data_IF_873210334008
#
_entry.id   IF_873210334008
#
_cell.length_a   1.000
_cell.length_b   1.000
_cell.length_c   1.000
_cell.angle_alpha   90.00
_cell.angle_beta   90.00
_cell.angle_gamma   90.00
#
_symmetry.space_group_name_H-M   'P 1'
#
loop_
_entity.id
_entity.type
_entity.pdbx_description
1 polymer ?
#
# COMPACT_ATOMS: atom_id res chain seq x y z
N UNK A 1 45.26 11.13 41.78
CA UNK A 1 44.33 10.24 41.46
C UNK A 1 45.57 8.94 40.85
N UNK A 2 45.90 7.92 41.94
CA UNK A 2 46.67 6.72 42.15
C UNK A 2 46.42 5.50 40.99
N UNK A 3 47.28 5.15 40.86
CA UNK A 3 47.09 4.35 39.21
C UNK A 3 46.40 2.86 39.27
N UNK A 4 46.95 2.78 41.28
CA UNK A 4 45.93 1.78 41.13
C UNK A 4 43.96 2.01 41.21
N UNK A 5 43.81 3.11 41.78
CA UNK A 5 42.77 3.19 41.54
C UNK A 5 41.90 3.24 40.63
N UNK A 6 42.48 3.88 39.58
CA UNK A 6 42.18 2.84 38.27
C UNK A 6 41.96 2.00 37.55
N UNK A 7 43.13 1.43 38.05
CA UNK A 7 42.93 -0.27 37.56
C UNK A 7 41.72 -0.80 38.12
N UNK A 8 41.26 -0.79 39.61
CA UNK A 8 39.99 -1.49 40.45
C UNK A 8 38.91 -0.80 39.73
N UNK A 9 38.87 0.28 39.46
CA UNK A 9 37.84 0.76 38.40
C UNK A 9 37.21 0.25 36.98
N UNK A 10 38.46 -0.21 36.71
CA UNK A 10 38.65 -0.89 35.31
C UNK A 10 37.93 -2.84 35.35
N UNK A 11 38.61 -3.47 36.66
CA UNK A 11 38.03 -4.94 37.10
C UNK A 11 36.44 -4.59 36.94
N UNK A 12 35.81 -3.47 37.61
CA UNK A 12 34.53 -3.78 37.99
C UNK A 12 33.82 -4.04 36.38
N UNK A 13 34.17 -2.97 35.50
CA UNK A 13 33.59 -2.86 34.12
C UNK A 13 33.71 -4.23 32.79
N UNK A 14 35.05 -4.74 32.91
CA UNK A 14 35.18 -5.66 32.74
C UNK A 14 34.64 -7.15 33.13
N UNK A 15 34.86 -7.36 34.38
CA UNK A 15 33.55 -8.09 35.26
C UNK A 15 32.62 -8.26 34.82
N UNK A 16 31.42 -6.72 34.11
CA UNK A 16 30.35 -6.45 33.99
C UNK A 16 30.25 -6.88 32.06
N UNK A 17 31.23 -6.84 31.81
CA UNK A 17 31.32 -6.78 29.77
C UNK A 17 31.52 -8.33 29.90
N UNK A 18 32.36 -9.38 30.96
CA UNK A 18 32.20 -10.22 30.78
C UNK A 18 30.83 -10.91 31.14
N UNK A 19 30.68 -10.89 31.97
CA UNK A 19 29.16 -11.29 32.23
C UNK A 19 28.05 -11.16 31.70
N UNK A 20 28.02 -10.32 30.87
CA UNK A 20 26.76 -9.97 29.80
C UNK A 20 26.64 -11.28 28.52
N UNK A 21 25.87 -11.96 29.48
CA UNK A 21 25.53 -13.08 28.34
C UNK A 21 24.84 -12.19 26.84
N UNK A 22 25.15 -12.73 25.63
CA UNK A 22 24.44 -11.82 24.68
C UNK A 22 22.99 -12.31 25.02
N UNK A 23 22.34 -11.09 24.75
CA UNK A 23 20.81 -11.09 24.77
C UNK A 23 20.26 -11.65 23.39
N UNK A 24 19.85 -12.69 23.71
CA UNK A 24 19.04 -13.22 22.47
C UNK A 24 17.63 -12.64 22.15
N UNK A 25 18.04 -11.27 21.30
CA UNK A 25 16.73 -10.89 21.54
C UNK A 25 15.71 -10.97 20.08
N UNK A 26 16.24 -11.49 19.17
CA UNK A 26 15.91 -11.93 18.14
C UNK A 26 14.48 -13.07 17.74
N UNK A 27 14.33 -14.16 18.55
CA UNK A 27 13.58 -15.17 18.19
C UNK A 27 11.93 -14.48 18.29
N UNK A 28 11.68 -13.76 19.15
CA UNK A 28 10.43 -13.42 19.62
C UNK A 28 9.82 -12.49 18.20
N UNK A 29 10.19 -11.86 17.74
CA UNK A 29 9.80 -10.54 16.48
C UNK A 29 9.58 -11.22 15.03
N UNK A 30 10.47 -12.25 15.13
CA UNK A 30 10.47 -12.86 13.60
C UNK A 30 8.92 -13.41 13.42
N UNK A 31 8.25 -14.43 14.46
CA UNK A 31 7.41 -15.12 14.72
C UNK A 31 5.78 -14.33 14.50
N UNK A 32 5.68 -13.12 14.89
CA UNK A 32 5.08 -12.30 14.71
C UNK A 32 4.82 -11.58 13.54
N UNK A 33 6.47 -11.21 13.16
CA UNK A 33 6.42 -10.33 11.54
C UNK A 33 5.56 -11.52 10.71
N UNK A 34 6.14 -12.94 10.48
CA UNK A 34 5.43 -14.14 9.37
C UNK A 34 4.11 -13.84 9.57
N UNK A 35 3.25 -13.89 10.87
CA UNK A 35 1.89 -14.40 11.11
C UNK A 35 1.34 -13.21 10.39
N UNK A 36 1.51 -11.79 11.01
CA UNK A 36 1.47 -10.41 10.73
C UNK A 36 1.06 -10.31 8.85
N UNK A 37 1.99 -10.91 8.49
CA UNK A 37 2.07 -10.49 6.91
C UNK A 37 1.56 -11.63 6.54
N UNK A 38 1.05 -12.67 6.54
CA UNK A 38 -0.03 -13.42 6.67
C UNK A 38 -1.22 -13.23 6.59
N UNK A 39 -1.86 -12.71 7.66
CA UNK A 39 -2.67 -11.89 7.91
C UNK A 39 -3.07 -10.80 7.10
N UNK A 40 -2.23 -10.03 6.70
CA UNK A 40 -2.59 -8.64 5.76
C UNK A 40 -2.88 -9.92 4.49
N UNK A 41 -1.98 -10.68 4.16
CA UNK A 41 -2.16 -11.42 2.70
C UNK A 41 -3.70 -12.09 2.55
N UNK A 42 -3.86 -12.37 3.68
CA UNK A 42 -5.23 -13.10 3.83
C UNK A 42 -6.03 -12.17 3.67
N UNK A 43 -6.59 -10.90 4.39
CA UNK A 43 -7.40 -10.03 4.21
C UNK A 43 -7.34 -9.08 2.61
N UNK A 44 -6.35 -8.91 2.08
CA UNK A 44 -5.50 -8.70 0.75
C UNK A 44 -6.58 -9.46 0.00
N UNK A 45 -6.33 -10.98 -0.09
CA UNK A 45 -7.16 -11.97 -1.34
C UNK A 45 -8.82 -11.76 -0.71
N UNK A 46 -8.97 -12.03 0.73
CA UNK A 46 -10.28 -11.46 0.51
C UNK A 46 -11.23 -9.91 0.23
N UNK A 47 -10.32 -9.26 0.16
CA UNK A 47 -10.62 -8.24 -0.61
C UNK A 47 -10.69 -8.37 -2.07
N UNK A 48 -9.65 -8.77 -2.48
CA UNK A 48 -9.31 -8.81 -3.85
C UNK A 48 -10.88 -9.78 -4.90
N UNK A 49 -10.70 -10.58 -4.29
CA UNK A 49 -12.38 -11.16 -4.19
C UNK A 49 -13.46 -10.83 -4.40
N UNK A 50 -13.69 -9.79 -3.52
CA UNK A 50 -14.81 -9.22 -3.36
C UNK A 50 -15.08 -8.00 -4.70
N UNK A 51 -13.94 -7.44 -5.10
CA UNK A 51 -13.95 -6.17 -6.40
C UNK A 51 -14.32 -7.13 -7.63
N UNK A 52 -13.89 -8.39 -7.69
CA UNK A 52 -14.57 -8.76 -9.09
C UNK A 52 -16.42 -9.10 -9.52
N UNK A 53 -17.25 -8.72 -8.42
CA UNK A 53 -18.59 -8.82 -8.62
C UNK A 53 -18.96 -7.41 -9.23
N UNK A 54 -18.21 -6.28 -9.01
CA UNK A 54 -19.12 -5.11 -9.09
C UNK A 54 -18.68 -4.63 -10.40
N UNK A 55 -17.77 -5.44 -11.42
CA UNK A 55 -17.54 -5.12 -13.06
C UNK A 55 -18.94 -5.31 -13.69
N UNK A 56 -19.57 -6.48 -13.69
CA UNK A 56 -20.85 -6.20 -14.27
C UNK A 56 -22.07 -5.28 -13.93
N UNK A 57 -21.62 -5.06 -13.02
CA UNK A 57 -22.77 -4.01 -12.37
C UNK A 57 -22.23 -2.52 -13.41
N UNK A 58 -21.16 -2.08 -13.49
CA UNK A 58 -20.79 -1.28 -13.96
C UNK A 58 -20.00 -1.28 -15.51
N UNK A 59 -20.35 -2.73 -16.14
CA UNK A 59 -20.30 -2.69 -17.71
C UNK A 59 -21.70 -2.38 -18.51
N UNK A 60 -22.30 -2.18 -17.65
CA UNK A 60 -24.08 -1.74 -18.28
C UNK A 60 -24.11 -0.07 -18.23
N UNK A 61 -22.87 0.60 -17.93
CA UNK A 61 -23.09 2.22 -17.37
C UNK A 61 -21.94 2.78 -18.51
N UNK A 62 -21.27 1.65 -18.87
CA UNK A 62 -20.09 2.51 -19.76
C UNK A 62 -20.94 3.12 -21.15
N UNK A 63 -20.07 4.35 -21.59
CA UNK A 63 -20.96 5.03 -22.56
C UNK A 63 -20.66 4.11 -23.84
N UNK A 64 -20.03 3.58 -23.94
CA UNK A 64 -20.01 2.13 -25.18
C UNK A 64 -18.99 2.79 -26.32
N UNK A 65 -18.90 2.33 -27.39
CA UNK A 65 -17.52 3.19 -28.51
C UNK A 65 -18.24 4.27 -29.12
N UNK A 66 -17.18 5.13 -29.58
CA UNK A 66 -17.82 6.82 -29.78
C UNK A 66 -18.95 6.63 -30.94
N UNK A 67 -18.60 5.44 -31.66
CA UNK A 67 -20.01 5.59 -33.02
C UNK A 67 -21.44 5.66 -32.04
N UNK A 68 -21.01 4.51 -31.00
CA UNK A 68 -22.52 4.23 -30.33
C UNK A 68 -22.99 5.47 -29.88
N UNK A 69 -22.10 6.00 -29.08
CA UNK A 69 -22.74 7.54 -29.03
C UNK A 69 -22.82 8.62 -29.40
N UNK A 70 -22.21 8.69 -30.53
CA UNK A 70 -22.88 9.67 -31.59
C UNK A 70 -23.51 9.33 -31.95
N UNK A 71 -24.11 7.85 -32.48
CA UNK A 71 -25.75 7.70 -32.79
C UNK A 71 -26.50 7.95 -31.82
N UNK A 72 -26.45 7.43 -30.86
CA UNK A 72 -27.42 7.84 -29.99
C UNK A 72 -28.04 9.03 -29.57
N UNK A 73 -26.98 10.01 -29.91
CA UNK A 73 -26.81 11.66 -30.12
C UNK A 73 -27.94 12.37 -30.75
N UNK A 74 -26.86 11.72 -32.02
CA UNK A 74 -27.96 11.99 -33.40
C UNK A 74 -29.36 11.91 -33.55
N UNK A 75 -29.49 10.68 -33.21
CA UNK A 75 -31.17 10.00 -32.64
C UNK A 75 -31.99 10.93 -31.90
N UNK A 76 -31.26 11.46 -31.06
CA UNK A 76 -31.70 12.57 -29.83
C UNK A 76 -32.27 13.95 -30.32
N UNK A 77 -31.24 14.20 -31.58
CA UNK A 77 -31.06 15.66 -32.04
C UNK A 77 -30.08 16.01 -31.05
N UNK A 78 -29.20 15.84 -30.91
CA UNK A 78 -27.96 16.18 -30.15
C UNK A 78 -26.86 16.32 -31.09
N UNK A 79 -25.85 17.12 -30.56
CA UNK A 79 -24.36 17.44 -31.65
C UNK A 79 -24.12 16.57 -31.73
N UNK A 80 -23.21 16.40 -32.55
CA UNK A 80 -22.25 15.50 -32.71
C UNK A 80 -21.04 15.25 -31.44
N UNK A 81 -20.60 13.77 -31.05
CA UNK A 81 -19.58 13.92 -30.08
C UNK A 81 -18.51 14.82 -29.96
N UNK A 82 -17.87 15.02 -31.13
CA UNK A 82 -16.74 15.75 -31.39
C UNK A 82 -17.49 17.46 -30.83
N UNK A 83 -18.28 17.69 -31.43
CA UNK A 83 -18.79 19.00 -31.24
C UNK A 83 -19.25 19.67 -29.64
N UNK A 84 -19.85 18.24 -29.22
CA UNK A 84 -20.29 18.21 -28.20
C UNK A 84 -18.70 18.57 -26.94
N UNK A 85 -17.85 17.72 -26.91
CA UNK A 85 -16.32 18.18 -26.83
C UNK A 85 -15.64 19.31 -26.95
N UNK A 86 -15.96 19.68 -28.44
CA UNK A 86 -15.31 21.36 -28.25
C UNK A 86 -16.23 22.31 -28.22
N UNK A 87 -17.18 22.27 -27.25
CA UNK A 87 -18.05 23.62 -26.31
C UNK A 87 -17.31 23.63 -25.12
N UNK A 88 -15.95 23.45 -24.76
CA UNK A 88 -15.30 24.17 -23.60
C UNK A 88 -14.11 23.99 -23.98
N UNK A 89 -13.26 24.04 -25.09
CA UNK A 89 -12.19 24.37 -25.48
C UNK A 89 -12.78 25.96 -26.05
N UNK A 90 -13.07 27.01 -25.33
CA UNK A 90 -12.71 28.19 -25.45
C UNK A 90 -11.47 28.97 -25.51
N UNK A 91 -10.76 28.99 -27.34
CA UNK A 91 -9.58 29.52 -27.26
C UNK A 91 -9.33 30.92 -26.55
N UNK A 92 -8.53 31.22 -25.71
CA UNK A 92 -8.25 32.29 -25.74
C UNK A 92 -7.17 33.27 -26.49
#
# INVERSE_FOLDING_TARGET
>A
MSAESYAESLEGVLKAAREKVPIEKNVLTETNSRQDLLRAAALVAVLSMGQISDERASLGRQLGPAWSQDHRRTRMGQSNLMESRQKRSTWR
#
